data_IF_709957396662
#
_entry.id   IF_709957396662
#
_cell.length_a   1.000
_cell.length_b   1.000
_cell.length_c   1.000
_cell.angle_alpha   90.00
_cell.angle_beta   90.00
_cell.angle_gamma   90.00
#
_symmetry.space_group_name_H-M   'P 1'
#
loop_
_entity.id
_entity.type
_entity.pdbx_description
1 polymer ?
#
# COMPACT_ATOMS: atom_id res chain seq x y z
N UNK A 1 28.77 38.97 34.65
CA UNK A 1 29.39 37.04 34.72
C UNK A 1 27.46 36.76 34.53
N UNK A 2 26.74 37.27 34.49
CA UNK A 2 25.40 36.50 34.18
C UNK A 2 25.02 37.10 33.07
N UNK A 3 25.41 37.78 31.95
CA UNK A 3 24.92 38.17 30.76
C UNK A 3 25.44 36.72 29.88
N UNK A 4 26.88 36.25 30.00
CA UNK A 4 27.11 35.48 29.24
C UNK A 4 27.30 34.08 29.16
N UNK A 5 26.39 33.91 30.06
CA UNK A 5 25.68 32.48 30.66
C UNK A 5 23.87 32.77 30.28
N UNK A 6 23.78 33.78 29.82
CA UNK A 6 22.36 33.91 29.13
C UNK A 6 22.59 33.96 27.72
N UNK A 7 23.31 34.51 26.91
CA UNK A 7 23.29 34.57 25.80
C UNK A 7 24.05 33.00 25.46
N UNK A 8 24.88 32.68 26.01
CA UNK A 8 25.17 30.75 25.74
C UNK A 8 23.70 30.20 25.51
N UNK A 9 23.44 30.32 26.80
CA UNK A 9 22.11 29.45 26.96
C UNK A 9 21.14 29.62 25.73
N UNK A 10 20.12 30.97 25.21
CA UNK A 10 19.84 31.26 23.78
C UNK A 10 20.82 30.62 22.74
N UNK A 11 21.87 30.72 22.83
CA UNK A 11 22.88 29.98 21.68
C UNK A 11 22.62 28.84 21.21
N UNK A 12 22.12 27.92 22.67
CA UNK A 12 22.10 26.53 22.55
C UNK A 12 20.95 26.25 22.36
N UNK A 13 19.74 26.89 22.93
CA UNK A 13 18.21 26.68 22.84
C UNK A 13 17.90 27.23 20.94
N UNK A 14 18.64 27.74 20.54
CA UNK A 14 18.77 27.73 19.12
C UNK A 14 18.98 26.90 18.17
N UNK A 15 20.01 26.03 18.39
CA UNK A 15 20.69 25.37 17.86
C UNK A 15 20.25 24.25 18.22
N UNK A 16 19.57 23.78 19.87
CA UNK A 16 18.90 22.66 19.80
C UNK A 16 17.51 22.91 18.95
N UNK A 17 16.51 23.74 18.96
CA UNK A 17 15.32 23.91 17.73
C UNK A 17 15.88 23.55 16.44
N UNK A 18 16.87 24.31 16.14
CA UNK A 18 17.05 23.96 14.59
C UNK A 18 17.56 22.53 14.41
N UNK A 19 18.45 21.55 15.15
CA UNK A 19 18.03 20.62 15.51
C UNK A 19 16.93 19.57 15.31
N UNK A 20 16.00 19.92 16.02
CA UNK A 20 15.36 19.39 16.03
C UNK A 20 13.90 19.54 14.99
N UNK A 21 14.25 20.27 14.36
CA UNK A 21 13.29 20.87 12.72
C UNK A 21 13.94 19.96 11.84
N UNK A 22 15.57 19.66 11.80
CA UNK A 22 15.66 18.91 10.64
C UNK A 22 15.41 17.59 11.19
N UNK A 23 15.54 16.72 12.44
CA UNK A 23 14.62 15.93 12.69
C UNK A 23 13.35 15.36 12.17
N UNK A 24 12.38 16.41 12.09
CA UNK A 24 10.89 16.20 11.61
C UNK A 24 10.99 16.09 9.73
N UNK A 25 12.14 16.36 9.30
CA UNK A 25 11.72 15.88 7.75
C UNK A 25 11.86 14.53 7.02
N UNK A 26 11.75 14.16 7.69
CA UNK A 26 11.44 12.20 7.42
C UNK A 26 10.47 12.36 7.08
N UNK A 27 9.84 13.05 5.98
CA UNK A 27 8.49 12.63 4.92
C UNK A 27 9.02 11.49 4.58
N UNK A 28 7.50 10.59 4.48
CA UNK A 28 7.35 9.29 4.30
C UNK A 28 7.08 9.57 2.86
N UNK A 29 8.33 9.62 1.65
CA UNK A 29 9.03 9.42 0.61
C UNK A 29 8.05 8.01 0.33
N UNK A 30 6.61 8.40 -0.59
CA UNK A 30 5.75 7.30 -1.22
C UNK A 30 6.81 7.31 -2.42
N UNK A 31 7.26 6.00 -3.29
CA UNK A 31 7.62 6.06 -4.48
C UNK A 31 6.72 5.92 -5.23
N UNK A 32 7.12 6.63 -6.55
CA UNK A 32 6.32 6.33 -7.51
C UNK A 32 7.02 5.08 -8.05
N UNK A 33 5.66 3.88 -8.11
CA UNK A 33 6.18 2.17 -8.88
C UNK A 33 6.58 2.50 -10.09
N UNK A 34 6.01 3.32 -11.05
CA UNK A 34 6.50 3.32 -12.20
C UNK A 34 7.86 3.89 -12.50
N UNK A 35 8.61 4.29 -11.69
CA UNK A 35 9.49 4.61 -11.33
C UNK A 35 10.96 3.71 -11.30
N UNK A 36 10.24 2.55 -10.57
CA UNK A 36 11.02 1.38 -9.96
C UNK A 36 11.28 0.84 -11.09
N UNK A 37 12.99 0.26 -11.62
CA UNK A 37 13.26 -0.98 -12.22
C UNK A 37 12.84 -1.95 -11.82
N UNK A 38 12.81 -3.23 -12.50
CA UNK A 38 13.08 -4.66 -12.09
C UNK A 38 13.97 -4.96 -12.78
N UNK A 39 14.70 -6.14 -12.02
CA UNK A 39 15.91 -6.61 -12.22
C UNK A 39 15.64 -8.16 -11.26
N UNK A 40 16.09 -8.90 -11.83
CA UNK A 40 15.31 -10.49 -11.23
C UNK A 40 14.46 -10.37 -10.21
N UNK A 41 13.04 -10.27 -11.32
CA UNK A 41 12.09 -10.13 -10.36
C UNK A 41 12.09 -8.85 -8.95
N UNK A 42 13.00 -8.58 -8.92
CA UNK A 42 13.08 -7.67 -7.20
C UNK A 42 12.89 -6.30 -8.10
N UNK A 43 12.28 -5.48 -7.58
CA UNK A 43 12.25 -4.00 -7.53
C UNK A 43 13.35 -2.88 -6.97
N UNK A 44 13.89 -2.11 -8.00
CA UNK A 44 14.79 -1.39 -7.57
C UNK A 44 14.54 0.34 -7.85
N UNK A 45 14.91 1.26 -6.91
CA UNK A 45 15.04 2.62 -7.20
C UNK A 45 16.23 2.79 -7.95
N UNK A 46 16.34 3.71 -9.19
CA UNK A 46 16.98 3.86 -10.32
C UNK A 46 18.27 4.26 -9.81
N UNK A 47 19.48 3.70 -10.01
CA UNK A 47 21.02 3.93 -9.97
C UNK A 47 21.21 3.48 -8.54
N UNK A 48 20.26 2.31 -7.53
CA UNK A 48 20.60 1.93 -6.49
C UNK A 48 21.00 0.30 -6.71
N UNK A 49 21.65 -0.06 -5.85
CA UNK A 49 22.48 -1.63 -5.75
C UNK A 49 21.89 -2.50 -4.98
N UNK A 50 20.98 -1.44 -3.95
CA UNK A 50 20.17 -2.66 -3.28
C UNK A 50 18.35 -3.09 -3.32
N UNK A 51 18.14 -3.90 -3.71
CA UNK A 51 16.33 -3.76 -3.49
C UNK A 51 15.66 -3.23 -2.66
N UNK A 52 14.29 -2.51 -3.07
CA UNK A 52 13.64 -1.62 -3.22
C UNK A 52 12.62 -1.84 -1.51
N UNK A 53 13.07 -1.18 0.03
CA UNK A 53 12.11 -1.49 0.87
C UNK A 53 11.16 -0.33 1.11
N UNK A 54 10.18 -0.48 1.15
CA UNK A 54 9.11 0.77 1.35
C UNK A 54 7.29 0.90 0.40
N UNK A 55 6.69 1.93 0.50
CA UNK A 55 5.74 1.74 -0.11
C UNK A 55 5.66 2.93 -1.41
N UNK A 56 5.33 2.14 -2.65
CA UNK A 56 5.21 1.92 -3.95
C UNK A 56 3.70 3.09 -4.33
N UNK A 57 3.69 4.07 -5.13
CA UNK A 57 1.95 4.16 -5.51
C UNK A 57 2.16 4.10 -7.11
N UNK A 58 0.69 3.83 -7.54
CA UNK A 58 0.80 4.88 -9.41
C UNK A 58 -0.24 5.33 -9.12
N UNK A 59 -0.47 5.94 -9.89
CA UNK A 59 -1.90 7.36 -10.68
C UNK A 59 -2.77 6.74 -11.68
N UNK A 60 -3.87 7.10 -11.84
CA UNK A 60 -4.49 7.53 -13.14
C UNK A 60 -3.98 8.26 -13.73
N UNK A 61 -4.54 8.91 -15.25
CA UNK A 61 -4.37 9.96 -15.55
C UNK A 61 -5.07 11.15 -14.81
N UNK A 62 -5.86 11.14 -14.05
CA UNK A 62 -6.63 12.36 -13.31
C UNK A 62 -5.47 12.60 -11.98
N UNK A 63 -4.61 12.27 -11.82
CA UNK A 63 -3.72 11.99 -10.80
C UNK A 63 -4.18 10.99 -9.40
N UNK A 64 -5.43 10.44 -9.20
CA UNK A 64 -6.32 9.69 -8.07
C UNK A 64 -5.35 8.27 -7.80
N UNK A 65 -4.98 8.22 -6.80
CA UNK A 65 -4.62 6.84 -6.45
C UNK A 65 -4.86 5.53 -7.33
N UNK A 66 -4.15 4.90 -7.92
CA UNK A 66 -4.64 3.81 -8.84
C UNK A 66 -4.25 2.06 -7.90
N UNK A 67 -2.94 2.14 -7.18
CA UNK A 67 -2.58 1.37 -6.76
C UNK A 67 -1.09 1.49 -5.77
N UNK A 68 -1.36 1.23 -4.66
CA UNK A 68 -0.40 1.06 -3.88
C UNK A 68 0.23 -0.13 -3.31
N UNK A 69 1.48 -0.47 -3.34
CA UNK A 69 2.21 -2.05 -3.28
C UNK A 69 3.07 -1.45 -2.27
N UNK A 70 3.08 -2.61 -0.66
CA UNK A 70 4.66 -2.35 0.00
C UNK A 70 5.42 -3.78 -0.45
N UNK A 71 6.78 -2.97 -0.49
CA UNK A 71 8.13 -4.15 -0.41
C UNK A 71 8.64 -4.27 0.55
N UNK A 72 9.46 -5.10 0.68
CA UNK A 72 10.82 -5.58 1.22
C UNK A 72 11.71 -6.25 0.96
N UNK A 73 12.82 -5.86 0.68
CA UNK A 73 14.01 -6.51 -0.31
C UNK A 73 13.50 -6.47 -1.42
N UNK A 74 12.61 -5.52 -2.27
CA UNK A 74 12.56 -5.48 -3.48
C UNK A 74 11.14 -6.63 -4.24
N UNK A 75 10.97 -7.31 -3.51
CA UNK A 75 9.43 -8.12 -3.20
C UNK A 75 8.46 -7.93 -2.73
N UNK A 76 7.07 -7.95 -3.22
CA UNK A 76 5.80 -7.35 -2.09
C UNK A 76 6.07 -8.17 -1.06
N UNK A 77 5.59 -7.39 -0.07
CA UNK A 77 5.64 -7.85 1.01
C UNK A 77 4.85 -6.93 2.26
N UNK A 78 3.37 -7.34 2.64
CA UNK A 78 2.76 -6.58 3.41
C UNK A 78 1.37 -6.28 2.62
N UNK A 79 0.78 -5.16 2.51
CA UNK A 79 -0.44 -5.00 1.40
C UNK A 79 -0.08 -4.51 0.10
N UNK A 80 -1.14 -5.18 -0.79
CA UNK A 80 -1.48 -3.99 -2.29
C UNK A 80 -3.01 -3.47 -2.22
N UNK A 81 -3.45 -2.53 -2.79
CA UNK A 81 -4.22 -1.96 -2.72
C UNK A 81 -4.69 -1.77 -4.05
N UNK A 82 -5.50 -1.69 -4.80
CA UNK A 82 -6.21 -1.11 -6.15
C UNK A 82 -7.19 -0.50 -5.42
N UNK A 83 -7.61 0.62 -6.42
CA UNK A 83 -8.73 1.79 -6.48
C UNK A 83 -8.91 1.35 -8.09
N UNK A 84 -10.69 2.01 -7.95
CA UNK A 84 -11.31 2.44 -9.48
C UNK A 84 -10.79 3.72 -9.63
N UNK A 85 -11.07 4.15 -10.96
CA UNK A 85 -11.02 6.15 -11.41
C UNK A 85 -11.70 6.76 -10.09
N UNK A 86 -13.41 5.40 -9.80
CA UNK A 86 -14.10 6.62 -9.04
C UNK A 86 -13.69 6.77 -7.14
N UNK A 87 -12.57 6.17 -7.15
CA UNK A 87 -11.66 6.39 -6.27
C UNK A 87 -12.34 5.10 -5.09
N UNK A 88 -12.99 4.56 -5.42
CA UNK A 88 -13.77 2.86 -5.22
C UNK A 88 -12.84 2.43 -4.91
N UNK A 89 -12.64 1.57 -3.71
CA UNK A 89 -11.81 0.38 -2.92
C UNK A 89 -12.08 -0.92 -4.37
N UNK A 90 -11.01 -1.11 -5.03
CA UNK A 90 -11.59 -2.18 -5.87
C UNK A 90 -10.88 -3.95 -5.13
N UNK A 91 -9.68 -3.65 -4.86
CA UNK A 91 -9.24 -5.28 -3.96
C UNK A 91 -7.93 -4.40 -2.99
N UNK A 92 -7.57 -5.47 -2.03
CA UNK A 92 -6.57 -5.44 -1.02
C UNK A 92 -6.11 -7.30 -1.17
N UNK A 93 -4.78 -6.99 -1.73
CA UNK A 93 -3.99 -8.52 -1.23
C UNK A 93 -2.96 -8.07 -0.07
N UNK A 94 -3.01 -9.08 0.45
CA UNK A 94 -1.97 -9.53 1.31
C UNK A 94 -0.48 -10.30 0.58
N UNK A 95 0.71 -9.98 0.52
CA UNK A 95 1.72 -10.37 0.22
C UNK A 95 2.52 -11.03 1.10
N UNK A 96 3.37 -12.08 1.41
CA UNK A 96 4.29 -12.49 2.08
C UNK A 96 5.84 -12.62 1.22
N UNK A 97 6.81 -11.97 1.08
CA UNK A 97 7.46 -12.27 0.15
C UNK A 97 7.30 -12.78 -1.45
N UNK A 98 6.63 -11.98 -1.86
CA UNK A 98 6.12 -12.37 -3.14
C UNK A 98 4.99 -13.03 -3.23
N UNK A 99 4.36 -13.61 -2.45
CA UNK A 99 3.29 -14.93 -2.26
C UNK A 99 2.48 -14.06 -1.89
N UNK A 100 1.27 -14.15 -2.46
CA UNK A 100 -0.04 -13.62 -2.38
C UNK A 100 -1.01 -14.80 -0.96
N UNK A 101 -1.15 -14.29 0.04
CA UNK A 101 -1.80 -15.33 1.01
C UNK A 101 -2.98 -14.81 1.10
N UNK A 102 -3.88 -13.70 0.90
CA UNK A 102 -5.63 -13.70 0.93
C UNK A 102 -5.61 -12.42 -0.09
N UNK A 103 -6.49 -12.40 -0.60
CA UNK A 103 -7.49 -11.23 -1.66
C UNK A 103 -8.60 -11.19 -1.30
N UNK A 104 -9.14 -9.72 -0.73
CA UNK A 104 -10.41 -9.06 -0.25
C UNK A 104 -10.60 -8.41 -0.95
N UNK A 105 -11.82 -9.10 -1.89
CA UNK A 105 -12.35 -8.09 -2.92
C UNK A 105 -13.54 -6.60 -2.41
N UNK A 106 -13.47 -6.01 -2.96
CA UNK A 106 -14.65 -5.03 -2.58
C UNK A 106 -16.02 -5.22 -3.32
N UNK A 107 -16.71 -5.51 -2.72
CA UNK A 107 -18.80 -5.40 -3.34
C UNK A 107 -19.22 -4.77 -2.70
N UNK A 108 -19.53 -3.29 -3.69
CA UNK A 108 -20.62 -2.70 -3.56
C UNK A 108 -20.37 -2.01 -1.48
N UNK A 109 -19.42 -1.23 -1.97
CA UNK A 109 -19.45 0.30 -0.99
C UNK A 109 -20.79 0.90 -1.50
N UNK A 110 -22.07 0.52 -1.44
CA UNK A 110 -23.10 1.53 -1.47
C UNK A 110 -24.35 1.41 -0.24
N UNK A 111 -23.90 0.70 0.93
CA UNK A 111 -24.74 0.46 2.08
C UNK A 111 -23.61 0.63 3.64
N UNK A 112 -24.10 1.88 4.03
CA UNK A 112 -23.28 2.15 5.12
C UNK A 112 -23.23 0.77 5.82
N UNK A 113 -22.00 0.33 6.18
CA UNK A 113 -21.11 -0.62 6.87
C UNK A 113 -20.04 -1.17 6.35
N UNK A 114 -19.11 -0.43 6.20
CA UNK A 114 -17.65 -0.87 5.30
C UNK A 114 -16.75 -1.70 6.55
N UNK A 115 -17.00 -2.89 7.56
CA UNK A 115 -16.28 -3.51 8.18
C UNK A 115 -16.30 -4.84 8.28
N UNK A 116 -17.36 -5.57 7.72
CA UNK A 116 -18.17 -6.99 8.07
C UNK A 116 -17.31 -8.09 7.08
N UNK A 117 -17.02 -8.01 5.92
CA UNK A 117 -16.61 -8.97 5.08
C UNK A 117 -15.26 -9.33 4.24
N UNK A 118 -14.28 -8.40 4.83
CA UNK A 118 -12.67 -8.74 4.33
C UNK A 118 -11.84 -9.74 5.02
N UNK A 119 -12.76 -10.73 6.34
CA UNK A 119 -12.09 -11.37 6.86
C UNK A 119 -12.28 -13.09 6.67
N UNK A 120 -13.63 -13.33 5.82
CA UNK A 120 -13.94 -14.66 5.56
C UNK A 120 -13.50 -15.41 4.41
N UNK A 121 -12.62 -14.36 3.31
CA UNK A 121 -12.36 -15.42 1.77
C UNK A 121 -11.35 -16.13 1.77
N UNK A 122 -11.31 -17.14 1.36
CA UNK A 122 -10.12 -18.32 1.18
C UNK A 122 -10.21 -18.27 -0.29
N UNK A 123 -8.91 -18.31 -0.42
CA UNK A 123 -7.86 -18.48 -1.84
C UNK A 123 -8.25 -19.68 -2.25
N UNK A 124 -9.03 -19.97 -3.50
CA UNK A 124 -9.12 -21.13 -4.37
C UNK A 124 -8.44 -20.99 -5.43
N UNK A 125 -7.46 -21.98 -6.29
CA UNK A 125 -6.73 -21.91 -7.10
C UNK A 125 -7.20 -21.48 -8.43
N UNK A 126 -6.26 -21.11 -9.50
CA UNK A 126 -6.32 -20.66 -11.16
C UNK A 126 -7.18 -21.90 -11.39
N UNK A 127 -8.16 -21.54 -12.26
CA UNK A 127 -9.00 -22.27 -13.00
C UNK A 127 -9.19 -21.13 -14.10
N UNK A 128 -9.10 -21.27 -15.55
CA UNK A 128 -9.08 -20.54 -16.49
C UNK A 128 -10.38 -19.83 -16.78
N UNK A 129 -9.93 -18.25 -16.49
CA UNK A 129 -11.14 -17.06 -16.78
C UNK A 129 -11.89 -16.24 -15.43
N UNK A 130 -11.63 -16.89 -14.02
CA UNK A 130 -12.14 -16.46 -13.22
C UNK A 130 -11.64 -16.22 -11.91
N UNK A 131 -10.57 -15.17 -11.62
CA UNK A 131 -9.90 -15.19 -10.33
C UNK A 131 -10.87 -15.09 -9.13
N UNK A 132 -11.73 -16.46 -8.50
CA UNK A 132 -12.71 -16.54 -7.87
C UNK A 132 -12.97 -17.02 -6.47
N UNK A 133 -13.09 -16.08 -6.04
CA UNK A 133 -13.22 -16.55 -3.81
C UNK A 133 -14.20 -17.66 -3.50
N UNK A 134 -14.09 -18.88 -3.13
CA UNK A 134 -15.16 -19.75 -2.49
C UNK A 134 -15.55 -19.16 -1.10
N UNK A 135 -16.80 -18.56 -0.47
CA UNK A 135 -17.16 -18.94 0.75
C UNK A 135 -17.99 -19.46 0.85
N UNK A 136 -17.29 -20.70 1.56
CA UNK A 136 -18.13 -21.56 2.43
C UNK A 136 -19.23 -21.62 3.30
N UNK A 137 -19.64 -20.42 3.97
CA UNK A 137 -20.94 -19.96 4.17
C UNK A 137 -21.95 -19.47 3.32
N UNK A 138 -21.95 -19.62 2.08
CA UNK A 138 -22.55 -19.03 1.60
C UNK A 138 -23.59 -20.14 0.61
N UNK A 139 -24.31 -21.09 1.10
CA UNK A 139 -25.36 -22.02 0.86
C UNK A 139 -26.28 -21.08 0.26
N UNK A 140 -26.49 -21.81 -1.41
CA UNK A 140 -27.80 -20.70 -2.27
C UNK A 140 -28.34 -19.54 -1.83
N UNK A 141 -28.05 -18.59 -2.97
CA UNK A 141 -28.97 -18.19 -3.87
C UNK A 141 -28.91 -17.49 -4.73
N UNK A 142 -29.07 -17.93 -6.13
CA UNK A 142 -29.74 -17.26 -7.11
C UNK A 142 -28.23 -17.38 -8.45
N UNK A 143 -27.96 -18.23 -8.91
CA UNK A 143 -27.80 -18.35 -9.98
C UNK A 143 -27.96 -17.81 -11.04
N UNK A 144 -27.48 -16.98 -11.66
CA UNK A 144 -27.69 -15.68 -12.36
C UNK A 144 -27.38 -16.86 -13.81
N UNK A 145 -27.93 -17.09 -14.22
CA UNK A 145 -28.13 -17.55 -15.87
C UNK A 145 -27.74 -16.76 -16.92
N UNK A 146 -27.16 -16.49 -17.35
CA UNK A 146 -27.16 -15.51 -18.91
C UNK A 146 -26.82 -16.45 -20.09
N UNK A 147 -28.94 -16.74 -20.41
CA UNK A 147 -29.02 -16.89 -21.82
C UNK A 147 -28.14 -16.56 -22.84
N UNK A 148 -27.59 -17.43 -23.71
CA UNK A 148 -27.05 -17.27 -25.15
C UNK A 148 -27.60 -16.20 -26.17
#
# INVERSE_FOLDING_TARGET
>A
MKSLLQLRVFSLFFLFMAAFSASLQAENAVMDLDQLEVKAELRYVPGQDKPFTGNAVSYFADGMQKLQVSFVEGQKHGKEIAWYEDGQLRYVVRYRYGEPQSVGSAWYARTNRANAVASSLRYCGEDDMNTGFCDPGLQESSRIEFKN
#
